data_IF_700176493752
#
_entry.id   IF_700176493752
#
_cell.length_a   1.000
_cell.length_b   1.000
_cell.length_c   1.000
_cell.angle_alpha   90.00
_cell.angle_beta   90.00
_cell.angle_gamma   90.00
#
_symmetry.space_group_name_H-M   'P 1'
#
loop_
_entity.id
_entity.type
_entity.pdbx_description
1 polymer ?
#
# COMPACT_ATOMS: atom_id res chain seq x y z
N UNK A 1 17.07 -4.23 12.39
CA UNK A 1 15.51 -3.16 12.70
C UNK A 1 14.67 -4.10 12.83
N UNK A 2 13.82 -3.53 13.84
CA UNK A 2 12.29 -4.04 14.10
C UNK A 2 11.64 -4.17 13.34
N UNK A 3 10.31 -5.46 13.42
CA UNK A 3 9.47 -5.32 12.59
C UNK A 3 7.88 -4.06 12.76
N UNK A 4 7.32 -3.33 11.72
CA UNK A 4 6.77 -2.24 12.13
C UNK A 4 5.25 -3.13 12.34
N UNK A 5 4.55 -3.95 11.69
CA UNK A 5 3.28 -4.98 11.85
C UNK A 5 3.52 -5.97 12.81
N UNK A 6 4.89 -6.36 12.34
CA UNK A 6 4.59 -7.77 13.40
C UNK A 6 6.09 -8.68 12.69
N UNK A 7 6.87 -9.47 13.50
CA UNK A 7 8.22 -10.32 13.00
C UNK A 7 7.57 -11.41 11.83
N UNK A 8 6.40 -11.74 12.01
CA UNK A 8 5.83 -12.79 11.18
C UNK A 8 5.69 -12.40 9.45
N UNK A 9 5.66 -11.30 9.59
CA UNK A 9 5.41 -10.40 8.14
C UNK A 9 6.61 -9.89 7.76
N UNK A 10 7.99 -10.55 7.85
CA UNK A 10 9.25 -10.57 7.51
C UNK A 10 9.87 -12.03 6.92
N UNK A 11 10.81 -11.53 5.90
CA UNK A 11 11.67 -12.61 5.25
C UNK A 11 12.68 -12.56 5.85
N UNK A 12 13.63 -13.85 6.10
CA UNK A 12 14.50 -13.85 6.99
C UNK A 12 15.62 -13.64 6.01
N UNK A 13 15.61 -14.35 5.12
CA UNK A 13 17.25 -14.51 4.09
C UNK A 13 17.29 -14.18 2.77
N UNK A 14 16.19 -14.35 1.89
CA UNK A 14 15.74 -13.76 0.60
C UNK A 14 15.02 -12.14 0.48
N UNK A 15 15.29 -12.16 -0.81
CA UNK A 15 14.52 -10.70 -1.59
C UNK A 15 12.85 -11.29 -1.38
N UNK A 16 11.94 -11.01 -0.92
CA UNK A 16 10.45 -11.70 -0.51
C UNK A 16 9.73 -11.09 -2.59
N UNK A 17 9.38 -11.62 -2.93
CA UNK A 17 8.56 -11.32 -4.52
C UNK A 17 6.54 -11.33 -3.99
N UNK A 18 6.07 -11.10 -3.99
CA UNK A 18 4.32 -10.59 -4.35
C UNK A 18 3.58 -10.24 -5.20
N UNK A 19 2.69 -10.88 -5.32
CA UNK A 19 1.76 -10.49 -6.71
C UNK A 19 0.84 -9.57 -5.77
N UNK A 20 0.35 -8.10 -6.13
CA UNK A 20 -0.83 -7.52 -5.65
C UNK A 20 -1.78 -7.52 -7.12
N UNK A 21 -3.00 -8.13 -6.53
CA UNK A 21 -3.96 -8.03 -7.73
C UNK A 21 -4.85 -7.08 -7.16
N UNK A 22 -5.67 -6.36 -8.31
CA UNK A 22 -6.57 -5.56 -7.44
C UNK A 22 -7.65 -5.84 -8.03
N UNK A 23 -8.62 -5.96 -7.70
CA UNK A 23 -10.29 -6.40 -8.62
C UNK A 23 -11.05 -5.60 -7.37
N UNK A 24 -12.28 -5.24 -9.17
CA UNK A 24 -13.38 -4.65 -9.55
C UNK A 24 -14.57 -4.54 -8.16
N UNK A 25 -15.02 -6.23 -8.32
CA UNK A 25 -15.98 -7.01 -7.52
C UNK A 25 -15.94 -7.75 -6.70
N UNK A 26 -14.00 -7.71 -6.35
CA UNK A 26 -13.96 -8.69 -5.35
C UNK A 26 -12.80 -7.91 -4.40
N UNK A 27 -12.62 -8.31 -2.91
CA UNK A 27 -11.47 -8.15 -2.32
C UNK A 27 -10.03 -8.16 -3.23
N UNK A 28 -9.16 -7.23 -3.39
CA UNK A 28 -7.85 -7.48 -4.36
C UNK A 28 -7.28 -8.96 -3.10
N UNK A 29 -6.26 -9.48 -3.96
CA UNK A 29 -5.70 -10.72 -3.26
C UNK A 29 -3.80 -10.20 -3.75
N UNK A 30 -3.28 -10.62 -2.32
CA UNK A 30 -1.91 -10.69 -2.17
C UNK A 30 -0.83 -11.82 -2.01
N UNK A 31 -0.52 -12.57 -3.06
CA UNK A 31 0.07 -13.89 -3.06
C UNK A 31 1.70 -13.62 -3.59
N UNK A 32 2.30 -14.64 -2.90
CA UNK A 32 3.53 -15.15 -3.34
C UNK A 32 3.56 -15.56 -4.85
N UNK A 33 4.83 -15.76 -5.80
CA UNK A 33 5.43 -16.21 -6.93
C UNK A 33 4.47 -17.86 -7.12
N UNK A 34 4.17 -18.33 -6.48
CA UNK A 34 3.29 -20.04 -6.56
C UNK A 34 1.79 -19.32 -6.48
N UNK A 35 1.32 -18.14 -6.19
CA UNK A 35 -0.34 -17.79 -6.39
C UNK A 35 -0.31 -18.33 -5.09
N UNK A 36 0.20 -18.35 -3.76
CA UNK A 36 -0.61 -19.01 -2.51
C UNK A 36 -1.01 -17.70 -1.59
N UNK A 37 -1.82 -17.73 -1.36
CA UNK A 37 -2.93 -16.10 -0.70
C UNK A 37 -1.95 -16.05 0.47
N UNK A 38 -1.43 -14.85 0.73
CA UNK A 38 -0.84 -14.57 1.89
C UNK A 38 -1.90 -13.13 2.44
N UNK A 39 -2.57 -13.04 1.56
CA UNK A 39 -3.26 -11.40 2.33
C UNK A 39 -4.41 -11.00 1.17
N UNK A 40 -5.46 -10.53 1.81
CA UNK A 40 -6.50 -10.17 1.24
C UNK A 40 -6.70 -8.32 1.55
N UNK A 41 -7.05 -7.56 0.72
CA UNK A 41 -7.40 -6.32 0.85
C UNK A 41 -9.06 -5.95 0.46
N UNK A 42 -9.16 -5.20 1.29
CA UNK A 42 -10.57 -5.05 1.52
C UNK A 42 -11.07 -3.42 1.74
N UNK A 43 -11.56 -2.97 0.24
CA UNK A 43 -12.13 -1.33 0.12
C UNK A 43 -13.63 -1.59 0.66
N UNK A 44 -13.97 -0.94 1.70
CA UNK A 44 -15.68 -0.92 1.90
C UNK A 44 -16.09 0.43 1.45
N UNK A 45 -16.69 0.02 1.03
CA UNK A 45 -17.75 1.37 0.21
C UNK A 45 -18.30 2.10 0.45
N UNK A 46 -18.78 1.80 1.97
CA UNK A 46 -19.27 2.99 2.76
C UNK A 46 -19.08 2.94 4.35
N UNK A 47 -17.71 2.66 4.54
CA UNK A 47 -17.31 3.08 6.14
C UNK A 47 -16.21 3.90 5.34
N UNK A 48 -15.86 5.02 7.12
CA UNK A 48 -14.76 5.97 7.06
C UNK A 48 -13.12 4.89 6.89
N UNK A 49 -12.91 3.57 7.38
CA UNK A 49 -12.15 2.76 6.91
C UNK A 49 -12.19 2.97 5.08
N UNK A 50 -10.87 2.85 4.80
CA UNK A 50 -10.21 3.60 3.48
C UNK A 50 -10.02 1.51 3.02
N UNK A 51 -9.12 1.07 3.88
CA UNK A 51 -8.30 -0.22 2.95
C UNK A 51 -8.07 -0.92 4.86
N UNK A 52 -9.01 -2.23 4.72
CA UNK A 52 -8.33 -3.09 5.59
C UNK A 52 -7.31 -4.53 4.91
N UNK A 53 -6.35 -4.42 5.49
CA UNK A 53 -5.64 -5.76 4.87
C UNK A 53 -5.85 -6.97 6.05
N UNK A 54 -6.20 -8.31 5.66
CA UNK A 54 -6.67 -9.12 6.22
C UNK A 54 -5.65 -10.56 6.28
N UNK A 55 -5.52 -11.24 6.71
CA UNK A 55 -5.13 -12.46 6.65
C UNK A 55 -5.79 -13.88 5.52
N UNK A 56 -5.73 -14.63 5.40
CA UNK A 56 -6.27 -15.29 4.19
C UNK A 56 -8.04 -15.80 5.29
N UNK A 57 -7.65 -16.26 6.29
CA UNK A 57 -9.06 -16.46 7.06
C UNK A 57 -10.10 -15.43 7.51
N UNK A 58 -10.02 -13.95 6.77
CA UNK A 58 -10.31 -12.22 7.30
C UNK A 58 -10.11 -11.90 8.54
N UNK A 59 -8.85 -12.33 9.34
CA UNK A 59 -8.41 -11.67 10.71
C UNK A 59 -7.88 -10.11 9.75
N UNK A 60 -8.67 -9.17 10.83
CA UNK A 60 -7.50 -8.00 10.29
C UNK A 60 -6.33 -7.91 10.75
N UNK A 61 -5.34 -7.24 10.03
CA UNK A 61 -4.19 -7.27 10.46
C UNK A 61 -3.55 -6.16 10.89
N UNK A 62 -3.58 -5.23 9.56
CA UNK A 62 -3.50 -3.54 9.39
C UNK A 62 -4.92 -3.13 8.87
N UNK A 63 -5.19 -1.69 9.13
CA UNK A 63 -5.79 -0.78 8.49
C UNK A 63 -5.83 0.68 8.71
N UNK A 64 -6.26 1.30 7.80
CA UNK A 64 -5.74 2.42 6.82
C UNK A 64 -6.86 3.15 7.23
N UNK A 65 -6.88 4.53 7.34
CA UNK A 65 -7.83 5.61 7.45
C UNK A 65 -7.37 6.94 7.16
N UNK A 66 -7.93 7.76 6.03
CA UNK A 66 -7.82 9.19 5.44
C UNK A 66 -8.92 9.57 7.02
N UNK A 67 -7.79 10.92 7.33
CA UNK A 67 -8.39 12.08 8.01
C UNK A 67 -8.06 13.13 7.19
N UNK A 68 -9.16 13.47 7.49
CA UNK A 68 -9.07 15.26 6.76
C UNK A 68 -9.03 16.34 8.11
N UNK A 69 -7.89 17.14 8.43
CA UNK A 69 -7.56 17.65 9.42
C UNK A 69 -6.92 18.63 9.14
N UNK A 70 -7.67 20.02 9.14
CA UNK A 70 -7.49 21.47 8.85
C UNK A 70 -6.79 21.71 7.33
N UNK A 71 -7.82 20.76 6.57
CA UNK A 71 -7.66 20.98 4.87
C UNK A 71 -6.16 20.05 4.77
N UNK A 72 -6.10 19.43 5.65
CA UNK A 72 -4.78 18.02 5.43
C UNK A 72 -5.26 17.16 5.40
N UNK A 73 -5.03 16.04 4.50
CA UNK A 73 -5.32 15.04 4.64
C UNK A 73 -3.87 14.04 4.50
N UNK A 74 -4.47 13.00 5.72
CA UNK A 74 -3.27 12.69 6.35
C UNK A 74 -4.15 10.91 6.16
N UNK A 75 -3.37 9.85 5.85
CA UNK A 75 -3.26 8.40 6.29
C UNK A 75 -2.70 8.04 7.28
N UNK A 76 -3.31 7.46 8.21
CA UNK A 76 -3.03 6.63 9.59
C UNK A 76 -3.48 5.03 9.60
N UNK A 77 -2.31 4.60 9.87
CA UNK A 77 -2.18 3.29 9.52
C UNK A 77 -1.92 2.33 11.33
N UNK A 78 -3.27 2.08 11.75
CA UNK A 78 -3.26 1.20 13.18
C UNK A 78 -3.05 -0.30 12.71
N UNK A 79 -2.83 -1.00 13.65
CA UNK A 79 -2.57 -2.41 13.95
C UNK A 79 -4.22 -3.04 14.10
N UNK A 80 -4.45 -4.12 13.20
CA UNK A 80 -5.79 -4.79 13.56
C UNK A 80 -6.78 -4.02 13.04
N UNK A 81 -8.09 -3.17 13.50
CA UNK A 81 -9.31 -2.32 13.15
C UNK A 81 -9.95 -1.56 13.64
N UNK A 82 -9.12 -1.98 15.27
CA UNK A 82 -9.37 -0.46 15.91
C UNK A 82 -8.74 0.88 15.36
N UNK A 83 -9.29 1.99 16.25
CA UNK A 83 -8.34 3.38 16.31
C UNK A 83 -7.96 3.62 17.66
N UNK A 84 -8.25 2.08 18.49
CA UNK A 84 -8.12 2.01 19.82
C UNK A 84 -6.44 0.90 20.25
N UNK A 85 -6.07 0.68 18.78
CA UNK A 85 -4.75 -0.04 18.93
C UNK A 85 -4.13 1.03 18.42
N UNK A 86 -2.31 0.51 18.53
CA UNK A 86 -1.68 1.43 18.32
C UNK A 86 -1.30 1.75 16.80
N UNK A 87 -1.36 2.92 17.04
CA UNK A 87 -0.98 3.94 15.97
C UNK A 87 0.70 3.44 15.72
N UNK A 88 0.51 3.07 14.15
CA UNK A 88 1.96 1.98 13.28
C UNK A 88 2.74 3.04 13.16
N UNK A 89 1.76 4.08 11.85
CA UNK A 89 2.57 4.88 11.11
C UNK A 89 1.52 6.51 10.89
N UNK A 90 2.08 7.14 10.60
CA UNK A 90 0.97 8.46 9.64
C UNK A 90 1.41 8.92 8.33
N UNK A 91 1.28 8.27 7.57
CA UNK A 91 1.78 9.01 6.29
C UNK A 91 1.13 10.39 5.84
N UNK A 92 1.54 11.31 5.84
CA UNK A 92 1.47 12.68 5.55
C UNK A 92 1.44 13.30 3.80
N UNK A 93 0.57 13.81 3.49
CA UNK A 93 0.50 13.94 2.00
C UNK A 93 1.73 14.90 1.67
N UNK A 94 2.15 16.11 2.64
CA UNK A 94 3.22 16.95 2.24
C UNK A 94 4.89 16.24 2.47
N UNK A 95 4.46 15.12 3.20
CA UNK A 95 5.72 14.91 3.24
C UNK A 95 6.83 13.79 2.78
N UNK A 96 7.85 14.42 2.39
CA UNK A 96 8.90 13.82 1.19
C UNK A 96 9.80 12.77 1.90
N UNK A 97 8.72 11.55 2.21
CA UNK A 97 9.18 10.05 2.56
C UNK A 97 9.28 9.75 0.99
N UNK A 98 10.28 9.44 0.23
CA UNK A 98 10.83 9.76 -1.11
C UNK A 98 10.37 8.00 -1.30
N UNK A 99 8.92 8.25 -1.96
CA UNK A 99 8.42 7.50 -2.88
C UNK A 99 8.98 8.03 -4.19
N UNK A 100 9.55 7.68 -5.10
CA UNK A 100 9.70 8.28 -6.62
C UNK A 100 8.80 7.05 -7.06
N UNK A 101 7.34 7.88 -7.61
CA UNK A 101 6.40 7.08 -8.53
C UNK A 101 6.46 7.67 -9.66
N UNK A 102 7.48 6.43 -10.77
CA UNK A 102 7.18 7.15 -11.93
C UNK A 102 5.95 6.64 -12.55
N UNK A 103 5.35 7.27 -13.37
CA UNK A 103 4.35 6.96 -13.95
C UNK A 103 4.92 7.37 -15.17
N UNK A 104 5.22 6.15 -15.88
CA UNK A 104 5.90 6.07 -17.58
C UNK A 104 4.12 6.19 -18.49
N UNK A 105 3.71 7.36 -18.94
CA UNK A 105 2.45 6.89 -19.54
C UNK A 105 2.20 5.82 -20.70
N UNK A 106 3.31 5.38 -20.89
CA UNK A 106 3.33 4.27 -22.12
C UNK A 106 4.16 3.16 -21.68
N UNK A 107 4.49 3.22 -20.09
CA UNK A 107 5.06 1.52 -19.59
C UNK A 107 4.71 0.99 -18.12
N UNK A 108 3.47 1.80 -17.64
CA UNK A 108 3.10 1.46 -16.44
C UNK A 108 3.25 1.99 -15.26
N UNK A 109 2.23 2.06 -14.28
CA UNK A 109 3.03 2.10 -12.88
C UNK A 109 4.39 1.93 -12.62
N UNK A 110 4.86 2.37 -11.81
CA UNK A 110 6.47 1.83 -11.33
C UNK A 110 6.45 2.61 -9.65
N UNK A 111 6.35 2.00 -8.61
CA UNK A 111 6.37 2.81 -7.30
C UNK A 111 7.95 1.83 -6.55
N UNK A 112 8.38 3.26 -6.31
CA UNK A 112 9.88 2.39 -5.10
C UNK A 112 9.63 3.35 -3.85
N UNK A 113 10.08 2.48 -2.84
CA UNK A 113 9.54 2.59 -1.21
C UNK A 113 11.45 2.86 -0.60
N UNK A 114 12.14 3.93 -0.60
CA UNK A 114 13.08 3.85 -0.21
C UNK A 114 13.17 4.51 1.44
N UNK A 115 14.20 4.25 2.18
CA UNK A 115 14.79 4.45 3.55
C UNK A 115 15.06 5.70 3.69
N UNK A 116 13.83 7.08 3.69
CA UNK A 116 14.25 8.69 4.50
C UNK A 116 14.65 9.10 3.00
N UNK A 117 15.45 10.19 3.21
CA UNK A 117 16.04 10.92 1.82
C UNK A 117 17.29 10.45 1.73
N UNK A 118 17.75 9.50 0.47
CA UNK A 118 18.50 9.53 -0.27
C UNK A 118 19.23 7.92 -0.11
N UNK A 119 17.92 7.10 1.18
CA UNK A 119 18.49 5.63 1.85
C UNK A 119 18.14 4.88 1.04
N UNK A 120 18.51 3.62 1.32
CA UNK A 120 18.63 2.28 0.63
C UNK A 120 17.11 2.06 -0.13
N UNK A 121 16.79 1.59 -1.55
CA UNK A 121 15.62 1.33 -1.73
C UNK A 121 15.64 -0.07 -0.80
N UNK A 122 13.75 -0.21 -0.39
CA UNK A 122 13.43 -1.31 0.35
C UNK A 122 12.48 -2.55 0.12
N UNK A 123 11.42 -1.50 -1.19
CA UNK A 123 10.89 -2.21 -2.27
C UNK A 123 10.86 -1.24 -3.30
N UNK A 124 10.55 -2.28 -4.45
CA UNK A 124 9.80 -1.93 -5.82
C UNK A 124 8.21 -2.52 -5.74
N UNK A 125 7.58 -1.76 -6.24
CA UNK A 125 5.98 -2.16 -7.31
C UNK A 125 6.12 -1.59 -8.68
N UNK A 126 6.19 -3.06 -9.29
CA UNK A 126 5.97 -2.48 -10.96
C UNK A 126 4.59 -3.20 -11.65
N UNK A 127 4.10 -2.40 -12.14
CA UNK A 127 2.92 -3.01 -12.85
C UNK A 127 2.86 -3.96 -13.62
N UNK A 128 2.35 -5.64 -13.85
CA UNK A 128 2.49 -6.15 -14.86
C UNK A 128 1.57 -6.39 -16.25
N UNK A 129 0.40 -5.72 -15.57
CA UNK A 129 -0.74 -5.50 -16.69
C UNK A 129 -1.27 -4.91 -16.62
N UNK A 130 -1.81 -4.64 -17.95
CA UNK A 130 -2.48 -3.28 -18.88
C UNK A 130 -3.76 -3.51 -19.41
N UNK A 131 -4.11 -4.31 -18.70
CA UNK A 131 -6.03 -5.11 -18.90
C UNK A 131 -6.61 -4.42 -17.67
N UNK A 132 -8.10 -5.54 -17.99
CA UNK A 132 -9.06 -4.65 -16.58
C UNK A 132 -8.61 -4.69 -15.41
N UNK A 133 -7.68 -6.05 -14.83
CA UNK A 133 -7.22 -6.00 -13.31
C UNK A 133 -5.70 -5.84 -13.16
N UNK A 134 -5.76 -4.37 -12.62
CA UNK A 134 -4.21 -3.87 -12.38
C UNK A 134 -3.63 -4.48 -11.62
N UNK A 135 -2.48 -5.29 -11.92
CA UNK A 135 -1.38 -6.13 -11.41
C UNK A 135 -0.02 -5.55 -10.81
N UNK A 136 0.25 -5.99 -10.03
CA UNK A 136 1.83 -5.61 -9.18
C UNK A 136 3.01 -7.05 -8.93
N UNK A 137 3.85 -6.67 -9.21
CA UNK A 137 4.81 -7.20 -8.52
C UNK A 137 5.64 -6.62 -7.88
N UNK A 138 4.97 -6.83 -6.41
CA UNK A 138 6.38 -6.12 -5.46
C UNK A 138 7.30 -7.11 -5.35
N UNK A 139 8.63 -6.27 -5.03
CA UNK A 139 10.33 -7.08 -4.83
C UNK A 139 10.47 -6.07 -3.43
N UNK A 140 10.26 -6.84 -2.44
CA UNK A 140 10.77 -6.45 -0.77
C UNK A 140 12.23 -7.13 -0.65
N UNK A 141 12.88 -6.12 -0.27
CA UNK A 141 14.27 -6.32 0.39
C UNK A 141 14.07 -7.51 1.81
N UNK A 142 14.96 -8.52 1.83
CA UNK A 142 14.88 -8.97 3.00
C UNK A 142 15.11 -8.33 4.36
N UNK A 143 14.33 -9.06 5.27
CA UNK A 143 13.94 -8.57 6.58
C UNK A 143 12.91 -6.99 6.58
N UNK A 144 12.43 -6.95 5.90
CA UNK A 144 11.88 -5.81 5.61
C UNK A 144 10.35 -6.47 6.10
N UNK A 145 9.38 -5.81 7.10
CA UNK A 145 8.04 -5.96 7.16
C UNK A 145 7.10 -5.51 5.64
N UNK A 146 6.64 -6.39 5.14
CA UNK A 146 6.17 -6.71 3.83
C UNK A 146 5.05 -5.75 3.99
N UNK A 147 4.03 -6.16 5.01
CA UNK A 147 2.16 -6.02 5.10
C UNK A 147 2.91 -4.35 5.34
N UNK A 148 3.65 -3.50 6.13
CA UNK A 148 4.21 -2.41 5.86
C UNK A 148 4.28 -1.97 4.71
N UNK A 149 5.30 -2.18 3.67
CA UNK A 149 5.67 -2.35 2.52
C UNK A 149 4.08 -1.93 1.95
N UNK A 150 3.51 -3.03 1.68
CA UNK A 150 2.31 -2.88 1.36
C UNK A 150 1.17 -1.68 1.25
N UNK A 151 1.30 -1.65 2.42
CA UNK A 151 0.16 -0.12 3.47
C UNK A 151 0.72 1.24 2.67
N UNK A 152 2.10 1.21 2.85
CA UNK A 152 2.27 2.65 1.83
C UNK A 152 2.25 2.60 0.49
N UNK A 153 2.49 1.85 -0.40
CA UNK A 153 1.86 1.19 -1.72
C UNK A 153 0.70 1.87 -1.91
N UNK A 154 -0.59 1.12 -0.85
CA UNK A 154 -1.89 1.12 -1.03
C UNK A 154 -2.44 2.25 -1.13
N UNK A 155 -1.37 3.54 0.14
CA UNK A 155 -1.99 5.18 0.32
C UNK A 155 -1.34 5.56 -0.64
N UNK A 156 0.08 5.26 -1.45
CA UNK A 156 0.12 6.15 -2.96
C UNK A 156 -0.50 5.90 -3.97
N UNK A 157 -1.14 4.75 -3.69
CA UNK A 157 -2.32 4.13 -4.94
C UNK A 157 -3.68 5.07 -5.01
N UNK A 158 -4.16 5.26 -3.93
CA UNK A 158 -5.17 5.86 -3.37
C UNK A 158 -4.97 6.96 -3.52
N UNK A 159 -4.30 7.89 -3.41
CA UNK A 159 -3.75 9.29 -3.43
C UNK A 159 -3.87 9.81 -5.08
N UNK A 160 -3.65 8.81 -5.92
CA UNK A 160 -3.07 8.93 -7.25
C UNK A 160 -4.93 8.94 -7.54
N UNK A 161 -5.70 7.57 -7.34
CA UNK A 161 -6.60 8.02 -7.96
C UNK A 161 -8.03 8.71 -7.29
N UNK A 162 -7.86 9.76 -6.37
CA UNK A 162 -8.29 10.48 -5.63
C UNK A 162 -7.78 11.51 -7.02
N UNK A 163 -6.54 11.77 -7.14
CA UNK A 163 -5.92 13.18 -8.14
C UNK A 163 -6.49 12.94 -9.43
N UNK A 164 -7.06 11.80 -9.72
CA UNK A 164 -7.62 11.99 -11.45
C UNK A 164 -8.79 11.67 -11.11
N UNK A 165 -9.59 11.29 -10.26
CA UNK A 165 -11.50 11.68 -10.17
C UNK A 165 -11.69 13.01 -9.49
N UNK A 166 -10.67 14.33 -9.38
CA UNK A 166 -10.83 15.29 -8.91
C UNK A 166 -11.06 16.24 -10.38
N UNK A 167 -12.76 16.69 -10.64
CA UNK A 167 -12.64 17.43 -11.47
C UNK A 167 -11.37 18.62 -12.14
N UNK A 168 -11.42 18.25 -13.22
CA UNK A 168 -10.34 19.77 -13.80
C UNK A 168 -11.27 20.75 -13.62
N UNK A 169 -10.60 21.43 -12.36
CA UNK A 169 -10.71 23.06 -11.79
C UNK A 169 -10.13 23.73 -13.23
N UNK A 170 -10.80 24.07 -14.14
CA UNK A 170 -10.21 25.16 -15.11
C UNK A 170 -10.48 26.45 -14.61
N UNK A 171 -9.61 26.97 -13.54
CA UNK A 171 -9.27 28.57 -13.04
C UNK A 171 -8.95 29.31 -14.75
N UNK A 172 -9.91 29.47 -15.40
CA UNK A 172 -9.53 30.68 -16.42
C UNK A 172 -10.88 31.46 -16.96
#
# INVERSE_FOLDING_TARGET
>A
MAAVVGDQFRSAQEQLQLVYERNTWSSDTVTDLNGRLLLKVKRPTFSATDVLITDPSSRPIVVIYHELKNFRTNWKVFREQSRDTPLLCTVRKSSRIQFSLSLDEVLGSSIEVSRGRGGAVVARAEAISLLSNTRYQISVAPGIDYVFVLSLILIVKEKEEARQTAPSSNLR
#
